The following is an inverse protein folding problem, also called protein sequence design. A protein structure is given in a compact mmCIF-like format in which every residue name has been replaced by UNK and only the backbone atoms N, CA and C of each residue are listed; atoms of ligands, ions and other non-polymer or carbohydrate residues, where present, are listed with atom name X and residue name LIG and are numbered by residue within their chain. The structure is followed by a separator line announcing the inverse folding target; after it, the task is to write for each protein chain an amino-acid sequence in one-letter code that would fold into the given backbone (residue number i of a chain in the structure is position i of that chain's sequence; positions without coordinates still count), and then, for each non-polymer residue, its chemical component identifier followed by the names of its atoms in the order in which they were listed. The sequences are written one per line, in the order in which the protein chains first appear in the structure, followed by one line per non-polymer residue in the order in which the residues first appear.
data_IF_309229904871
#
_entry.id   IF_309229904871
#
_cell.length_a   1.000
_cell.length_b   1.000
_cell.length_c   1.000
_cell.angle_alpha   90.00
_cell.angle_beta   90.00
_cell.angle_gamma   90.00
#
_symmetry.space_group_name_H-M   'P 1'
#
loop_
_entity.id
_entity.type
_entity.pdbx_description
1 polymer ?
#
# COMPACT_ATOMS: atom_id res chain seq x y z
N UNK A 1 -28.63 21.63 -0.32
CA UNK A 1 -28.09 22.20 0.89
C UNK A 1 -26.42 21.71 0.99
N UNK A 2 -25.35 22.66 1.25
CA UNK A 2 -23.94 21.93 1.48
C UNK A 2 -24.24 21.59 2.98
N UNK A 3 -23.38 20.39 3.61
CA UNK A 3 -23.74 20.45 4.95
C UNK A 3 -22.82 21.18 5.47
N UNK A 4 -22.91 21.45 6.69
CA UNK A 4 -22.15 22.55 7.26
C UNK A 4 -20.83 22.43 7.78
N UNK A 5 -20.68 20.61 8.07
CA UNK A 5 -19.66 19.97 8.28
C UNK A 5 -18.48 20.15 6.47
N UNK A 6 -19.24 19.40 6.04
CA UNK A 6 -18.71 19.71 4.36
C UNK A 6 -18.08 20.61 3.78
N UNK A 7 -18.69 21.87 4.59
CA UNK A 7 -18.41 23.53 3.81
C UNK A 7 -16.79 23.83 5.03
N UNK A 8 -17.11 23.36 6.35
CA UNK A 8 -15.62 23.35 7.14
C UNK A 8 -14.98 22.73 6.84
N UNK A 9 -15.03 21.33 6.32
CA UNK A 9 -14.19 20.29 5.65
C UNK A 9 -13.41 20.93 4.45
N UNK A 10 -14.42 21.45 3.44
CA UNK A 10 -13.77 22.14 2.26
C UNK A 10 -12.84 23.27 2.82
N UNK A 11 -12.96 23.76 3.64
CA UNK A 11 -12.18 25.05 4.00
C UNK A 11 -10.82 24.75 4.53
N UNK A 12 -10.92 23.91 5.13
CA UNK A 12 -9.74 23.66 6.20
C UNK A 12 -8.74 22.70 4.99
N UNK A 13 -9.42 21.61 4.30
CA UNK A 13 -8.79 21.01 3.29
C UNK A 13 -8.97 19.44 3.87
N UNK A 14 -9.58 19.62 4.67
CA UNK A 14 -9.76 17.90 5.59
C UNK A 14 -10.52 16.78 4.51
N UNK A 15 -10.28 15.57 4.50
CA UNK A 15 -10.78 14.57 3.45
C UNK A 15 -12.42 14.17 4.97
N UNK A 16 -12.81 13.09 4.20
CA UNK A 16 -14.38 12.63 4.71
C UNK A 16 -13.91 12.08 6.70
N UNK A 17 -12.70 11.67 7.07
CA UNK A 17 -12.53 11.92 8.15
C UNK A 17 -11.64 13.30 8.85
N UNK A 18 -11.52 13.72 8.47
CA UNK A 18 -11.09 15.17 9.39
C UNK A 18 -9.46 14.97 8.58
N UNK A 19 -8.62 14.18 8.08
CA UNK A 19 -7.48 14.88 8.15
C UNK A 19 -7.41 15.45 6.87
N UNK A 20 -6.12 16.89 7.66
CA UNK A 20 -5.70 18.10 6.90
C UNK A 20 -4.76 17.46 6.21
N UNK A 21 -4.54 17.73 5.06
CA UNK A 21 -3.59 17.40 3.80
C UNK A 21 -2.62 18.64 3.38
N UNK A 22 -3.41 19.69 3.69
CA UNK A 22 -3.00 20.98 3.44
C UNK A 22 -3.17 22.28 4.18
N UNK A 23 -2.32 23.21 4.34
CA UNK A 23 -2.25 24.25 5.52
C UNK A 23 -3.53 25.06 4.88
N UNK A 24 -4.29 24.92 4.26
CA UNK A 24 -5.35 25.73 3.76
C UNK A 24 -6.49 26.13 4.87
N UNK A 25 -7.10 27.42 4.68
CA UNK A 25 -8.09 27.94 5.68
C UNK A 25 -8.71 29.03 4.98
N UNK A 26 -9.54 28.44 3.87
CA UNK A 26 -10.32 29.82 3.22
C UNK A 26 -11.23 29.17 2.12
N UNK A 27 -12.25 29.94 2.20
CA UNK A 27 -13.53 29.49 1.19
C UNK A 27 -14.34 31.17 0.98
N UNK A 28 -14.54 30.75 -0.66
CA UNK A 28 -14.65 31.90 -1.70
C UNK A 28 -15.95 31.95 -1.79
N UNK A 29 -16.86 32.89 -1.78
CA UNK A 29 -18.25 32.54 -1.80
C UNK A 29 -18.76 34.16 -1.77
N UNK A 30 -19.55 34.50 -2.88
CA UNK A 30 -20.40 35.56 -2.88
C UNK A 30 -22.38 35.56 -2.58
N UNK A 31 -22.74 36.53 -2.29
CA UNK A 31 -24.17 36.50 -2.25
C UNK A 31 -25.18 35.42 -3.05
N UNK A 32 -24.45 35.62 -4.44
CA UNK A 32 -25.30 34.81 -5.28
C UNK A 32 -24.65 33.46 -5.35
N UNK A 33 -24.13 32.62 -4.56
CA UNK A 33 -23.66 31.53 -4.63
C UNK A 33 -24.54 30.52 -3.53
N UNK A 34 -24.39 29.35 -4.17
CA UNK A 34 -25.22 28.20 -3.32
C UNK A 34 -24.89 28.49 -1.74
N UNK A 35 -23.48 28.39 -1.56
CA UNK A 35 -23.07 28.22 -0.29
C UNK A 35 -22.86 29.41 1.12
N UNK A 36 -23.19 30.35 0.34
CA UNK A 36 -23.22 31.66 0.93
C UNK A 36 -23.79 31.74 1.89
N UNK A 37 -25.01 31.88 1.89
CA UNK A 37 -25.87 31.69 3.46
C UNK A 37 -25.15 30.68 4.29
N UNK A 38 -25.48 29.20 3.85
CA UNK A 38 -24.37 28.40 4.91
C UNK A 38 -23.17 28.79 5.51
N UNK A 39 -22.10 30.00 5.08
CA UNK A 39 -21.20 30.31 5.60
C UNK A 39 -21.44 31.66 5.68
N UNK A 40 -22.82 32.39 6.22
CA UNK A 40 -22.88 33.16 6.92
C UNK A 40 -24.03 32.80 8.37
N UNK A 41 -24.20 31.61 7.95
CA UNK A 41 -24.77 30.75 9.47
C UNK A 41 -23.63 29.97 10.43
N UNK A 42 -22.31 29.81 9.60
CA UNK A 42 -21.40 29.34 10.52
C UNK A 42 -20.44 30.41 10.81
N UNK A 43 -20.86 31.93 10.05
CA UNK A 43 -20.32 32.68 11.14
C UNK A 43 -20.74 33.47 12.14
N UNK A 44 -22.00 33.22 12.25
CA UNK A 44 -23.38 33.70 13.07
C UNK A 44 -23.02 32.39 14.52
N UNK A 45 -22.74 31.46 13.80
CA UNK A 45 -22.49 30.11 15.09
C UNK A 45 -21.28 30.02 15.71
N UNK A 46 -20.18 31.23 15.12
CA UNK A 46 -19.08 31.20 15.83
C UNK A 46 -17.99 30.22 15.37
N UNK A 47 -18.29 29.49 13.97
CA UNK A 47 -17.49 28.46 13.54
C UNK A 47 -16.77 28.90 12.21
N UNK A 48 -17.12 30.42 11.67
CA UNK A 48 -16.14 31.03 10.95
C UNK A 48 -16.32 32.13 11.02
N UNK A 49 -14.67 33.01 10.86
CA UNK A 49 -14.83 34.60 10.57
C UNK A 49 -15.07 35.35 8.88
N UNK A 50 -15.64 36.29 9.16
CA UNK A 50 -15.59 36.64 7.21
C UNK A 50 -14.94 37.37 6.86
N UNK A 51 -14.12 37.99 5.90
CA UNK A 51 -13.51 39.24 5.12
C UNK A 51 -14.34 39.26 4.19
N UNK A 52 -14.10 40.61 3.59
CA UNK A 52 -15.52 41.28 2.65
C UNK A 52 -14.25 40.87 1.30
N UNK A 53 -15.09 40.48 0.35
CA UNK A 53 -14.13 40.66 -0.86
C UNK A 53 -13.16 41.45 -1.75
N UNK A 54 -12.40 41.74 -2.43
CA UNK A 54 -11.53 42.50 -3.30
C UNK A 54 -11.65 41.81 -4.66
N UNK A 55 -10.95 42.96 -5.57
CA UNK A 55 -10.42 42.66 -6.99
C UNK A 55 -10.17 41.11 -7.12
N UNK A 56 -9.03 40.74 -5.83
CA UNK A 56 -8.40 39.31 -6.39
C UNK A 56 -9.45 38.34 -5.62
N UNK A 57 -10.53 38.55 -5.00
CA UNK A 57 -11.45 37.60 -5.45
C UNK A 57 -13.03 37.60 -6.05
N UNK A 58 -12.93 38.55 -7.08
CA UNK A 58 -13.66 39.21 -8.23
C UNK A 58 -15.07 39.39 -7.37
N UNK A 59 -14.71 39.71 -5.75
CA UNK A 59 -15.64 40.87 -5.36
C UNK A 59 -16.40 39.74 -4.30
N UNK A 60 -16.06 38.57 -4.34
CA UNK A 60 -16.71 37.46 -3.39
C UNK A 60 -16.31 37.55 -1.96
N UNK A 61 -16.61 37.09 -0.99
CA UNK A 61 -16.68 37.31 0.36
C UNK A 61 -15.54 35.80 1.05
N UNK A 62 -14.51 36.08 1.17
CA UNK A 62 -13.82 35.11 1.91
C UNK A 62 -13.84 34.76 3.56
N UNK A 63 -14.41 33.57 3.66
CA UNK A 63 -14.46 32.90 5.14
C UNK A 63 -13.38 31.74 5.35
N UNK A 64 -13.36 32.37 6.81
CA UNK A 64 -12.36 31.47 7.11
C UNK A 64 -12.37 29.98 8.55
N UNK A 65 -12.44 29.09 8.56
CA UNK A 65 -12.87 28.01 9.92
C UNK A 65 -12.32 28.85 10.88
N UNK A 66 -12.75 29.21 12.14
CA UNK A 66 -12.28 29.12 13.78
C UNK A 66 -11.20 27.78 14.10
N UNK A 67 -11.07 28.37 15.14
CA UNK A 67 -10.47 27.12 15.99
C UNK A 67 -12.24 26.06 16.59
N UNK A 68 -12.83 26.90 16.73
CA UNK A 68 -14.39 26.03 17.54
C UNK A 68 -14.86 25.61 15.83
N UNK A 69 -14.77 26.09 14.53
CA UNK A 69 -15.29 25.17 13.36
C UNK A 69 -14.22 24.16 13.51
N UNK A 70 -12.80 24.05 13.55
CA UNK A 70 -12.57 22.57 13.42
C UNK A 70 -12.70 21.85 14.09
N UNK A 71 -12.83 22.01 15.69
CA UNK A 71 -13.23 21.18 16.30
C UNK A 71 -14.39 20.54 16.13
N UNK A 72 -15.48 21.47 15.72
CA UNK A 72 -17.27 21.11 15.05
C UNK A 72 -16.77 20.07 14.17
N UNK A 73 -15.73 19.80 13.29
CA UNK A 73 -15.72 19.18 12.25
C UNK A 73 -14.76 17.62 12.81
N UNK A 74 -13.84 18.03 13.69
CA UNK A 74 -13.49 16.65 14.60
C UNK A 74 -14.51 16.24 15.24
N UNK A 75 -15.83 16.66 15.88
CA UNK A 75 -16.66 15.83 16.42
C UNK A 75 -17.89 15.11 15.62
N UNK A 76 -17.95 15.85 14.65
CA UNK A 76 -19.05 15.37 13.30
C UNK A 76 -18.51 14.54 11.88
N UNK A 77 -16.66 14.54 12.12
CA UNK A 77 -16.46 13.68 11.01
C UNK A 77 -16.64 11.63 11.32
N UNK A 78 -17.05 11.17 9.85
CA UNK A 78 -16.82 9.80 9.79
C UNK A 78 -15.50 9.50 10.91
N UNK A 79 -15.97 7.99 11.44
CA UNK A 79 -14.73 7.48 12.07
C UNK A 79 -13.95 7.14 10.94
N UNK A 80 -12.58 7.33 10.91
CA UNK A 80 -11.20 6.51 10.31
C UNK A 80 -11.13 5.45 10.26
N UNK A 81 -11.45 4.83 8.97
CA UNK A 81 -11.53 3.40 9.03
C UNK A 81 -10.20 2.84 10.12
N UNK A 82 -10.37 1.43 10.36
CA UNK A 82 -9.03 0.85 11.17
C UNK A 82 -7.96 0.95 10.18
N UNK A 83 -6.49 1.23 10.61
CA UNK A 83 -5.52 1.15 9.86
C UNK A 83 -5.16 -0.07 9.06
N UNK A 84 -4.96 -0.18 8.06
CA UNK A 84 -5.17 -2.04 7.55
C UNK A 84 -3.68 -2.84 8.20
N UNK A 85 -3.68 -3.92 9.06
CA UNK A 85 -2.47 -4.91 9.19
C UNK A 85 -1.49 -4.30 7.96
N UNK A 86 0.00 -4.09 8.31
CA UNK A 86 0.89 -3.44 7.32
C UNK A 86 1.08 -5.42 6.84
N UNK A 87 1.46 -5.39 5.63
CA UNK A 87 1.82 -6.81 4.68
C UNK A 87 3.53 -6.76 4.65
N UNK A 88 4.09 -8.27 4.66
CA UNK A 88 4.93 -7.86 4.06
C UNK A 88 5.59 -7.62 2.79
N UNK A 89 4.57 -7.17 2.17
CA UNK A 89 5.01 -6.55 0.55
C UNK A 89 5.20 -4.98 1.20
N UNK A 90 4.39 -4.64 2.24
CA UNK A 90 4.62 -3.02 2.81
C UNK A 90 6.29 -2.98 3.49
N UNK A 91 5.93 -3.92 4.04
CA UNK A 91 7.72 -4.33 4.86
C UNK A 91 8.71 -4.23 3.62
N UNK A 92 8.81 -5.01 2.53
CA UNK A 92 9.62 -4.90 1.61
C UNK A 92 9.54 -3.57 0.78
N UNK A 93 8.49 -2.78 0.71
CA UNK A 93 8.49 -1.58 -0.28
C UNK A 93 9.26 -0.23 0.53
N UNK A 94 9.19 -0.55 2.14
CA UNK A 94 9.97 0.36 3.14
C UNK A 94 11.36 -0.14 2.81
N UNK A 95 12.14 -1.46 2.71
CA UNK A 95 12.98 -2.03 2.73
C UNK A 95 13.84 -0.79 1.62
N UNK A 96 15.06 0.01 2.04
CA UNK A 96 16.10 0.45 1.08
C UNK A 96 17.24 -0.95 0.86
N UNK A 97 17.27 -1.51 0.29
CA UNK A 97 17.88 -2.60 -0.25
C UNK A 97 17.92 -3.14 -1.93
N UNK A 98 19.12 -3.81 -2.28
CA UNK A 98 18.76 -4.37 -3.83
C UNK A 98 18.21 -5.67 -3.83
N UNK A 99 17.74 -6.24 -2.94
CA UNK A 99 17.47 -7.21 -2.86
C UNK A 99 15.93 -8.08 -3.79
N UNK A 100 15.95 -8.31 -4.69
CA UNK A 100 14.23 -8.86 -4.92
C UNK A 100 13.00 -9.15 -4.13
N UNK A 101 12.13 -9.40 -4.06
CA UNK A 101 10.92 -9.76 -3.20
C UNK A 101 10.83 -10.84 -2.83
N UNK A 102 11.03 -11.88 -3.38
CA UNK A 102 11.68 -13.20 -3.83
C UNK A 102 12.54 -13.55 -2.52
N UNK A 103 13.59 -12.70 -2.58
CA UNK A 103 15.04 -12.98 -1.82
C UNK A 103 14.63 -12.52 -0.39
N UNK A 104 13.69 -11.70 -0.42
CA UNK A 104 13.23 -10.97 0.87
C UNK A 104 12.13 -11.35 1.50
N UNK A 105 10.97 -12.59 0.98
CA UNK A 105 10.66 -13.31 1.47
C UNK A 105 11.32 -14.81 1.83
N UNK A 106 12.13 -15.47 1.17
CA UNK A 106 12.92 -16.33 1.77
C UNK A 106 14.29 -16.29 2.60
N UNK A 107 14.35 -15.06 2.82
CA UNK A 107 15.25 -14.58 3.86
C UNK A 107 16.96 -15.19 3.09
N UNK A 108 16.74 -14.57 1.52
CA UNK A 108 18.02 -14.76 0.81
C UNK A 108 17.92 -16.73 0.17
N UNK A 109 17.14 -17.28 0.56
CA UNK A 109 17.10 -18.70 0.44
C UNK A 109 16.15 -18.89 -1.01
N UNK A 110 16.65 -18.28 -1.84
CA UNK A 110 15.75 -18.10 -3.18
C UNK A 110 16.23 -19.76 -3.78
N UNK A 111 15.06 -20.61 -3.97
CA UNK A 111 15.25 -21.95 -5.00
C UNK A 111 15.50 -21.83 -5.92
N UNK A 112 16.70 -22.34 -6.93
CA UNK A 112 17.12 -22.36 -7.78
C UNK A 112 16.78 -23.62 -8.68
N UNK A 113 16.41 -23.50 -10.11
CA UNK A 113 16.67 -24.74 -10.95
C UNK A 113 17.97 -24.96 -11.23
N UNK A 114 18.75 -26.29 -11.48
CA UNK A 114 19.38 -27.08 -12.02
C UNK A 114 18.52 -27.68 -13.33
N UNK A 115 19.90 -28.15 -14.37
CA UNK A 115 19.64 -28.82 -15.21
C UNK A 115 20.69 -30.08 -15.50
N UNK A 116 20.41 -31.17 -15.98
CA UNK A 116 21.29 -32.09 -16.69
C UNK A 116 20.99 -32.52 -17.78
N UNK A 117 21.88 -32.75 -18.36
CA UNK A 117 21.36 -34.19 -19.71
C UNK A 117 21.20 -35.31 -19.25
N UNK A 118 19.80 -35.95 -19.79
CA UNK A 118 19.49 -37.47 -19.45
C UNK A 118 20.71 -38.25 -20.31
N UNK A 119 21.70 -38.83 -20.21
CA UNK A 119 22.55 -39.75 -20.81
C UNK A 119 21.59 -41.20 -20.90
N UNK A 120 21.81 -41.65 -21.83
CA UNK A 120 21.92 -43.15 -22.06
C UNK A 120 20.17 -43.96 -21.93
N UNK A 121 18.72 -42.66 -21.37
CA UNK A 121 17.53 -43.03 -21.27
C UNK A 121 16.86 -42.09 -22.09
N UNK A 122 17.03 -41.42 -22.95
CA UNK A 122 16.01 -40.68 -24.67
C UNK A 122 16.34 -41.51 -25.48
N UNK A 123 15.41 -41.57 -25.96
CA UNK A 123 15.05 -42.35 -27.46
C UNK A 123 16.09 -40.83 -28.13
N UNK A 124 16.85 -42.20 -29.34
CA UNK A 124 17.55 -41.59 -30.66
C UNK A 124 17.35 -39.63 -30.99
N UNK A 125 15.88 -39.71 -31.00
CA UNK A 125 15.62 -38.54 -31.67
C UNK A 125 15.00 -37.47 -30.28
N UNK A 126 15.72 -37.23 -28.96
CA UNK A 126 15.26 -36.55 -28.31
C UNK A 126 16.26 -36.24 -26.91
N UNK A 127 16.80 -35.25 -27.27
CA UNK A 127 18.17 -34.95 -26.07
C UNK A 127 17.17 -34.22 -24.83
N UNK A 128 17.26 -35.27 -24.26
CA UNK A 128 16.38 -35.09 -22.97
C UNK A 128 16.98 -34.83 -21.68
N UNK A 129 16.45 -33.17 -21.20
CA UNK A 129 16.85 -32.67 -20.28
C UNK A 129 16.09 -32.86 -19.01
N UNK A 130 16.75 -33.17 -17.66
CA UNK A 130 16.20 -33.64 -16.54
C UNK A 130 16.38 -31.98 -15.89
N UNK A 131 15.31 -31.54 -14.85
CA UNK A 131 15.80 -30.41 -13.88
C UNK A 131 15.22 -30.85 -12.31
N UNK A 132 16.21 -30.28 -11.53
CA UNK A 132 16.24 -30.36 -10.16
C UNK A 132 15.76 -29.19 -10.05
N UNK A 133 15.17 -28.62 -9.01
CA UNK A 133 14.85 -27.45 -7.69
C UNK A 133 15.42 -27.63 -6.23
N UNK A 134 16.14 -26.79 -6.31
CA UNK A 134 17.18 -26.83 -4.56
C UNK A 134 16.87 -25.27 -4.21
N UNK A 135 16.94 -25.48 -2.87
CA UNK A 135 17.72 -24.26 -2.36
C UNK A 135 19.15 -24.24 -1.58
N UNK A 136 20.23 -23.51 -1.32
CA UNK A 136 21.01 -23.39 -0.22
C UNK A 136 20.63 -23.51 0.94
N UNK A 137 21.53 -23.43 1.76
CA UNK A 137 21.15 -23.27 3.09
C UNK A 137 21.57 -21.82 4.17
N UNK A 138 22.66 -21.27 2.96
CA UNK A 138 22.42 -19.89 3.27
C UNK A 138 23.32 -19.28 1.81
N UNK A 139 22.49 -18.28 1.13
CA UNK A 139 23.12 -17.86 -0.09
C UNK A 139 23.67 -16.04 0.28
N UNK A 140 24.73 -15.36 0.23
CA UNK A 140 25.74 -16.35 -1.43
C UNK A 140 26.69 -17.35 -0.65
N UNK A 141 27.31 -17.23 0.69
CA UNK A 141 28.49 -17.87 1.29
C UNK A 141 28.58 -18.97 1.29
N UNK A 142 27.23 -20.14 1.57
CA UNK A 142 27.35 -21.62 1.75
C UNK A 142 26.50 -22.26 0.39
N UNK A 143 27.22 -23.02 -0.19
CA UNK A 143 26.99 -23.91 -1.26
C UNK A 143 26.24 -25.60 -1.04
N UNK A 144 25.87 -25.62 0.60
CA UNK A 144 25.30 -26.52 1.28
C UNK A 144 23.84 -26.22 0.97
N UNK A 145 23.34 -27.31 0.11
CA UNK A 145 21.58 -27.73 -0.38
C UNK A 145 20.73 -28.09 0.84
N UNK A 146 19.90 -27.19 1.30
CA UNK A 146 19.16 -27.41 2.93
C UNK A 146 18.30 -27.93 2.30
N UNK A 147 17.38 -27.80 1.02
CA UNK A 147 16.33 -28.62 0.27
C UNK A 147 16.62 -29.03 -0.55
N UNK A 148 16.60 -30.18 -1.23
CA UNK A 148 16.43 -30.72 -2.86
C UNK A 148 15.45 -31.35 -3.83
N UNK A 149 14.74 -31.11 -4.26
CA UNK A 149 13.32 -31.91 -5.08
C UNK A 149 14.42 -33.35 -5.75
N UNK A 150 13.73 -34.62 -6.68
CA UNK A 150 14.47 -35.45 -7.45
C UNK A 150 14.59 -34.34 -8.98
N UNK A 151 15.31 -35.14 -9.35
CA UNK A 151 15.29 -34.88 -11.17
C UNK A 151 14.20 -35.30 -11.66
N UNK A 152 13.41 -34.50 -12.44
CA UNK A 152 12.35 -34.66 -13.23
C UNK A 152 12.43 -34.65 -14.76
N UNK A 153 11.91 -35.03 -16.04
CA UNK A 153 11.60 -34.37 -17.07
C UNK A 153 11.33 -32.72 -17.42
N UNK A 154 10.40 -32.79 -16.08
CA UNK A 154 9.91 -30.86 -16.85
C UNK A 154 10.28 -29.95 -15.27
N UNK A 155 10.43 -28.91 -15.72
CA UNK A 155 10.23 -27.91 -14.46
C UNK A 155 9.55 -27.92 -13.50
N UNK A 156 8.01 -28.24 -14.34
CA UNK A 156 6.64 -28.34 -13.52
C UNK A 156 7.09 -29.18 -12.15
N UNK A 157 7.27 -30.71 -12.82
CA UNK A 157 7.60 -32.07 -11.86
C UNK A 157 8.37 -31.50 -10.98
N UNK A 158 9.78 -31.11 -11.31
CA UNK A 158 10.56 -30.92 -10.29
C UNK A 158 10.52 -29.88 -9.57
N UNK A 159 9.62 -29.28 -9.69
CA UNK A 159 9.00 -27.64 -8.49
C UNK A 159 8.11 -28.52 -7.84
N UNK A 160 7.17 -29.35 -8.22
CA UNK A 160 6.05 -30.02 -7.27
C UNK A 160 7.35 -31.01 -6.59
N UNK A 161 8.29 -31.76 -6.90
CA UNK A 161 9.03 -32.19 -5.85
C UNK A 161 9.81 -31.62 -5.17
N UNK A 162 10.41 -30.20 -5.12
CA UNK A 162 10.87 -29.35 -3.87
C UNK A 162 9.62 -29.56 -3.29
N UNK A 163 8.73 -28.75 -3.54
CA UNK A 163 7.62 -28.67 -2.55
C UNK A 163 7.34 -29.62 -1.89
N UNK A 164 7.14 -30.97 -1.90
CA UNK A 164 6.84 -31.82 -1.16
C UNK A 164 8.37 -32.09 -0.03
N UNK A 165 9.32 -32.19 -0.50
CA UNK A 165 10.65 -32.15 -0.14
C UNK A 165 10.79 -30.81 1.48
N UNK A 166 10.07 -29.24 0.53
CA UNK A 166 10.34 -28.55 1.72
C UNK A 166 9.27 -28.20 2.66
N UNK A 167 7.99 -29.11 2.45
CA UNK A 167 6.94 -29.65 3.57
C UNK A 167 7.32 -30.00 4.45
N UNK A 168 8.27 -31.21 4.39
CA UNK A 168 8.78 -32.28 4.85
C UNK A 168 10.11 -31.83 5.88
N UNK A 169 10.85 -30.67 5.13
CA UNK A 169 11.82 -30.20 5.62
C UNK A 169 11.20 -29.68 6.73
N UNK A 170 10.19 -28.54 6.65
CA UNK A 170 9.58 -27.82 7.42
C UNK A 170 8.81 -28.70 9.00
N UNK A 171 8.22 -30.00 8.31
CA UNK A 171 7.46 -30.96 9.52
C UNK A 171 8.88 -31.32 10.34
N UNK A 172 9.94 -31.62 9.67
CA UNK A 172 11.02 -31.66 10.57
C UNK A 172 11.64 -30.87 11.80
N UNK A 173 11.74 -29.60 11.24
CA UNK A 173 12.08 -28.48 11.95
C UNK A 173 10.99 -28.21 13.20
N UNK A 174 9.43 -28.51 13.29
CA UNK A 174 8.35 -28.37 14.13
C UNK A 174 8.45 -28.94 15.34
#
# INVERSE_FOLDING_TARGET
MSDWVEILRHTIGADQYGHIRHDRNYFITGEGGKDWLACVGLVSAGYMTSRKGNAATGGDDIFFATRAGREFVQLNNEPAPEPRKRTKADEWRDRDGCESFGEFLTNGRLPVFEQRQAYGNAPRDRYGYEYRMYRYEAYPYDYRRDVEGEWCGTKKEAKASYKAALKERQRASA
#
